data_IF_307581056950
#
_entry.id   IF_307581056950
#
_cell.length_a   1.000
_cell.length_b   1.000
_cell.length_c   1.000
_cell.angle_alpha   90.00
_cell.angle_beta   90.00
_cell.angle_gamma   90.00
#
_symmetry.space_group_name_H-M   'P 1'
#
loop_
_entity.id
_entity.type
_entity.pdbx_description
1 polymer ?
#
# COMPACT_ATOMS: atom_id res chain seq x y z
N UNK A 1 6.86 -16.28 17.31
CA UNK A 1 6.77 -15.41 16.19
C UNK A 1 6.48 -13.92 17.05
N UNK A 2 7.44 -13.42 16.48
CA UNK A 2 7.01 -11.64 16.83
C UNK A 2 5.60 -11.71 16.24
N UNK A 3 4.49 -10.77 16.31
CA UNK A 3 3.56 -9.97 15.95
C UNK A 3 3.94 -9.46 14.55
N UNK A 4 3.06 -8.75 13.42
CA UNK A 4 3.70 -8.18 12.40
C UNK A 4 3.66 -6.95 13.19
N UNK A 5 2.71 -6.30 13.98
CA UNK A 5 3.23 -5.10 14.14
C UNK A 5 4.05 -4.83 15.56
N UNK A 6 4.85 -6.12 15.78
CA UNK A 6 5.71 -5.95 16.47
C UNK A 6 7.24 -5.56 15.35
N UNK A 7 7.14 -6.25 14.14
CA UNK A 7 8.19 -5.98 13.14
C UNK A 7 7.94 -4.86 12.77
N UNK A 8 6.88 -4.41 12.19
CA UNK A 8 6.75 -2.65 11.72
C UNK A 8 7.77 -1.81 12.62
N UNK A 9 7.31 -1.97 13.96
CA UNK A 9 7.92 -0.90 15.12
C UNK A 9 9.07 -1.28 14.73
N UNK A 10 9.81 -2.47 14.89
CA UNK A 10 11.32 -3.00 14.49
C UNK A 10 11.54 -2.54 13.45
N UNK A 11 10.85 -2.46 12.12
CA UNK A 11 11.13 -2.04 10.61
C UNK A 11 11.61 -0.43 10.98
N UNK A 12 10.51 0.45 11.48
CA UNK A 12 11.14 1.98 11.81
C UNK A 12 12.12 1.93 12.77
N UNK A 13 12.71 1.64 13.61
CA UNK A 13 13.40 1.60 14.64
C UNK A 13 14.76 1.46 14.15
N UNK A 14 14.80 0.32 12.88
CA UNK A 14 16.18 -0.05 12.11
C UNK A 14 15.74 1.38 10.85
N UNK A 15 15.28 1.93 10.34
CA UNK A 15 14.93 3.02 9.61
C UNK A 15 15.85 4.73 10.59
N UNK A 16 15.77 4.81 11.50
CA UNK A 16 15.64 5.92 12.50
C UNK A 16 17.27 5.47 12.84
N UNK A 17 17.50 4.21 13.41
CA UNK A 17 18.92 4.17 13.96
C UNK A 17 19.95 3.25 12.85
N UNK A 18 19.81 3.94 11.35
CA UNK A 18 20.56 3.39 10.51
C UNK A 18 21.36 4.84 9.98
N UNK A 19 22.49 5.15 9.91
CA UNK A 19 23.49 6.41 9.73
C UNK A 19 23.22 6.52 8.42
N UNK A 20 23.40 5.18 7.39
CA UNK A 20 23.14 5.63 5.71
C UNK A 20 21.60 6.29 5.38
N UNK A 21 21.27 6.24 6.44
CA UNK A 21 19.12 6.91 6.33
C UNK A 21 18.95 8.46 7.08
N UNK A 22 18.55 9.45 6.74
CA UNK A 22 17.57 10.50 6.98
C UNK A 22 16.15 10.54 6.99
N UNK A 23 15.89 9.96 8.30
CA UNK A 23 14.09 9.76 8.25
C UNK A 23 13.53 11.46 8.45
N UNK A 24 12.85 11.53 7.61
CA UNK A 24 12.01 13.34 7.89
C UNK A 24 10.99 13.73 8.38
N UNK A 25 10.18 12.02 8.18
CA UNK A 25 8.55 12.25 9.01
C UNK A 25 8.55 11.24 9.01
N UNK A 26 8.03 10.51 10.46
CA UNK A 26 7.09 9.10 10.85
C UNK A 26 6.18 9.29 11.71
N UNK A 27 5.35 8.50 10.89
CA UNK A 27 4.09 8.63 11.69
C UNK A 27 3.38 7.48 12.63
N UNK A 28 2.99 7.62 13.78
CA UNK A 28 2.40 6.33 14.29
C UNK A 28 1.34 7.19 15.18
N UNK A 29 0.06 7.10 14.01
CA UNK A 29 -1.30 7.52 14.43
C UNK A 29 -2.03 6.99 15.06
N UNK A 30 -2.94 7.12 16.65
CA UNK A 30 -3.71 6.42 17.21
C UNK A 30 -4.64 5.73 17.16
N UNK A 31 -5.33 4.57 17.18
CA UNK A 31 -6.29 4.07 16.53
C UNK A 31 -7.54 3.62 17.65
N UNK A 32 -8.89 4.31 17.33
CA UNK A 32 -9.66 4.26 18.33
C UNK A 32 -9.61 2.81 18.73
N UNK A 33 -9.50 2.76 20.71
CA UNK A 33 -9.22 1.58 21.28
C UNK A 33 -9.98 0.64 21.12
N UNK A 34 -11.50 0.59 20.79
CA UNK A 34 -12.59 -0.41 20.52
C UNK A 34 -12.11 -1.04 18.88
N UNK A 35 -11.04 -0.76 18.43
CA UNK A 35 -10.76 -1.31 17.11
C UNK A 35 -9.60 -2.40 17.22
N UNK A 36 -9.01 -1.85 18.45
CA UNK A 36 -8.08 -2.88 18.88
C UNK A 36 -7.93 -4.51 18.03
N UNK A 37 -8.95 -4.82 18.48
CA UNK A 37 -9.24 -6.31 17.90
C UNK A 37 -9.58 -6.77 16.75
N UNK A 38 -8.68 -7.48 16.15
CA UNK A 38 -8.76 -7.96 14.30
C UNK A 38 -10.26 -8.50 14.31
N UNK A 39 -10.74 -9.34 14.64
CA UNK A 39 -12.08 -9.75 14.62
C UNK A 39 -13.56 -8.54 14.39
N UNK A 40 -13.27 -7.87 15.35
CA UNK A 40 -13.78 -6.35 15.54
C UNK A 40 -13.91 -6.25 14.65
N UNK A 41 -12.64 -5.34 14.31
CA UNK A 41 -12.47 -4.95 12.91
C UNK A 41 -13.05 -5.37 11.55
N UNK A 42 -12.72 -6.01 11.16
CA UNK A 42 -13.46 -7.34 9.81
C UNK A 42 -14.70 -7.45 10.30
N UNK A 43 -15.41 -7.58 11.22
CA UNK A 43 -16.75 -7.51 11.87
C UNK A 43 -17.46 -5.91 11.76
N UNK A 44 -16.89 -4.84 11.85
CA UNK A 44 -17.35 -3.37 11.74
C UNK A 44 -17.13 -3.35 9.52
N UNK A 45 -15.87 -3.71 9.31
CA UNK A 45 -15.56 -3.57 7.85
C UNK A 45 -16.76 -4.50 7.44
N UNK A 46 -17.29 -5.82 7.40
CA UNK A 46 -18.67 -6.42 6.88
C UNK A 46 -19.89 -5.49 7.50
N UNK A 47 -20.15 -5.12 8.08
CA UNK A 47 -21.54 -4.68 8.51
C UNK A 47 -21.64 -3.34 8.15
N UNK A 48 -20.62 -2.49 7.67
CA UNK A 48 -20.49 -1.32 7.35
C UNK A 48 -20.25 -0.91 5.84
N UNK A 49 -19.07 -1.43 5.54
CA UNK A 49 -18.75 -1.80 4.01
C UNK A 49 -19.48 -2.13 2.76
N UNK A 50 -20.11 -3.49 3.99
CA UNK A 50 -20.51 -4.79 3.09
C UNK A 50 -19.42 -5.53 2.60
N UNK A 51 -18.43 -5.38 3.28
CA UNK A 51 -17.11 -6.12 2.15
C UNK A 51 -17.04 -7.48 3.34
N UNK A 52 -16.61 -8.48 3.04
CA UNK A 52 -16.07 -9.89 3.06
C UNK A 52 -14.68 -10.30 2.97
N UNK A 53 -13.62 -9.60 3.68
CA UNK A 53 -12.21 -9.63 3.71
C UNK A 53 -11.64 -11.11 4.27
N UNK A 54 -10.74 -11.99 3.32
CA UNK A 54 -9.92 -12.84 3.45
C UNK A 54 -9.54 -13.36 5.51
N UNK A 55 -10.13 -14.23 6.42
CA UNK A 55 -9.63 -14.14 7.50
C UNK A 55 -7.89 -13.72 7.55
N UNK A 56 -7.54 -14.52 7.07
CA UNK A 56 -5.80 -14.24 6.31
C UNK A 56 -5.16 -12.99 6.51
N UNK A 57 -6.10 -11.90 6.84
CA UNK A 57 -5.48 -10.81 6.54
C UNK A 57 -5.22 -10.65 8.10
N UNK A 58 -6.05 -10.77 8.97
CA UNK A 58 -5.45 -10.90 10.41
C UNK A 58 -4.10 -11.02 10.94
N UNK A 59 -3.53 -11.71 10.37
CA UNK A 59 -1.90 -12.30 10.24
C UNK A 59 -1.52 -10.97 10.31
N UNK A 60 -1.41 -9.94 9.87
CA UNK A 60 -0.99 -9.01 9.50
C UNK A 60 -1.79 -7.33 9.86
N UNK A 61 -2.59 -7.82 11.04
CA UNK A 61 -3.30 -7.04 11.46
C UNK A 61 -1.93 -5.79 12.41
N UNK A 62 -2.44 -4.59 12.55
CA UNK A 62 -1.55 -3.92 13.69
C UNK A 62 -2.40 -2.60 14.45
N UNK A 63 -2.82 -2.10 15.44
CA UNK A 63 -3.14 -1.21 16.13
C UNK A 63 -2.79 0.02 15.72
N UNK A 64 -2.50 0.46 14.62
CA UNK A 64 -2.41 2.26 14.27
C UNK A 64 -3.47 2.50 13.20
N UNK A 65 -4.32 3.48 13.55
CA UNK A 65 -5.08 4.43 12.74
C UNK A 65 -4.32 4.62 11.42
N UNK A 66 -3.16 5.13 11.54
CA UNK A 66 -1.74 5.26 10.15
C UNK A 66 -0.86 5.24 11.07
N UNK A 67 -0.08 4.39 10.16
CA UNK A 67 1.47 3.90 10.64
C UNK A 67 2.49 3.97 9.07
N UNK A 68 3.53 5.38 8.83
CA UNK A 68 3.98 5.77 7.79
C UNK A 68 5.34 6.22 8.28
N UNK A 69 6.25 6.51 6.82
CA UNK A 69 7.41 6.92 7.15
C UNK A 69 8.20 7.79 5.62
N UNK A 70 8.84 8.53 5.59
CA UNK A 70 9.24 9.35 4.78
C UNK A 70 10.83 9.23 5.25
N UNK A 71 11.78 8.77 4.44
CA UNK A 71 13.05 8.52 4.26
C UNK A 71 14.05 8.44 3.12
N UNK A 72 15.36 9.11 3.26
CA UNK A 72 15.87 9.57 1.93
C UNK A 72 17.65 9.00 2.64
N UNK A 73 18.37 7.96 1.47
CA UNK A 73 19.70 8.30 1.37
C UNK A 73 20.74 9.44 1.83
N UNK A 74 21.40 9.39 3.50
CA UNK A 74 22.21 10.39 4.04
C UNK A 74 23.19 11.24 2.73
N UNK A 75 23.65 10.03 2.04
CA UNK A 75 24.50 10.79 1.03
C UNK A 75 23.95 10.87 -0.39
N UNK A 76 22.68 10.18 -0.85
CA UNK A 76 22.23 10.24 -2.28
C UNK A 76 20.59 10.61 -2.17
N UNK A 77 20.50 11.80 -2.08
CA UNK A 77 18.71 11.98 -1.87
C UNK A 77 17.93 11.89 -2.99
N UNK A 78 18.37 11.34 -3.67
CA UNK A 78 17.47 10.79 -4.82
C UNK A 78 17.25 9.77 -4.82
N UNK A 79 17.53 8.43 -3.74
CA UNK A 79 17.52 7.19 -3.24
C UNK A 79 16.42 7.42 -1.91
N UNK A 80 15.63 6.68 -2.05
CA UNK A 80 14.86 7.07 -0.89
C UNK A 80 13.71 5.91 -0.67
N UNK A 81 12.28 6.37 0.49
CA UNK A 81 11.37 5.48 0.38
C UNK A 81 10.60 6.27 1.15
N UNK A 82 9.36 5.98 0.78
CA UNK A 82 8.05 6.58 1.92
C UNK A 82 6.90 5.45 1.64
N UNK A 83 5.98 5.46 3.02
CA UNK A 83 4.99 4.57 2.70
C UNK A 83 3.89 5.04 3.69
N UNK A 84 2.72 5.18 3.97
CA UNK A 84 1.65 5.53 4.79
C UNK A 84 0.48 4.42 4.88
N UNK A 85 0.78 3.45 6.00
CA UNK A 85 -0.15 2.25 5.83
C UNK A 85 -1.53 2.98 6.80
N UNK A 86 -2.54 2.77 6.29
CA UNK A 86 -3.67 3.05 7.22
C UNK A 86 -4.34 1.77 7.76
N UNK A 87 -5.01 1.79 8.73
CA UNK A 87 -5.88 0.91 9.03
C UNK A 87 -6.40 0.24 8.57
N UNK A 88 -7.00 -0.97 8.26
CA UNK A 88 -8.15 -1.81 7.44
C UNK A 88 -9.27 -0.72 7.45
N UNK A 89 -9.88 -0.79 8.73
CA UNK A 89 -10.82 -0.12 9.23
C UNK A 89 -10.90 1.26 8.28
N UNK A 90 -10.05 2.34 8.64
CA UNK A 90 -9.53 3.33 8.09
C UNK A 90 -9.75 3.32 6.67
N UNK A 91 -9.22 1.85 5.90
CA UNK A 91 -9.26 1.86 4.34
C UNK A 91 -10.76 1.58 3.82
N UNK A 92 -11.32 0.68 4.41
CA UNK A 92 -12.54 0.20 3.43
C UNK A 92 -13.98 1.13 4.30
N UNK A 93 -13.70 1.38 5.64
CA UNK A 93 -15.03 2.12 6.01
C UNK A 93 -14.75 4.22 6.48
N UNK A 94 -13.41 4.40 6.16
CA UNK A 94 -13.34 5.62 6.28
C UNK A 94 -12.82 5.70 7.58
N UNK A 95 -11.63 6.99 7.77
CA UNK A 95 -11.08 7.82 9.00
C UNK A 95 -11.78 7.37 10.56
N UNK A 96 -11.62 6.66 11.28
CA UNK A 96 -11.96 6.92 12.55
C UNK A 96 -11.40 7.66 13.38
N UNK A 97 -11.61 8.38 14.25
CA UNK A 97 -11.16 9.35 15.18
C UNK A 97 -10.98 8.51 16.05
N UNK A 98 -9.92 8.54 16.65
CA UNK A 98 -9.04 7.93 17.59
C UNK A 98 -9.95 7.73 19.19
N UNK A 99 -10.35 9.13 19.16
CA UNK A 99 -11.22 9.72 20.80
C UNK A 99 -12.56 9.05 20.65
N UNK A 100 -13.33 8.95 19.49
CA UNK A 100 -14.52 8.69 19.22
C UNK A 100 -14.50 6.93 20.07
N UNK A 101 -16.28 6.83 20.71
CA UNK A 101 -16.91 5.83 21.23
C UNK A 101 -17.40 5.01 19.62
N UNK A 102 -17.47 3.52 20.07
CA UNK A 102 -18.45 2.92 19.50
C UNK A 102 -19.17 3.24 19.36
N UNK A 103 -20.38 3.26 19.78
CA UNK A 103 -21.59 4.09 20.58
C UNK A 103 -21.72 5.54 19.14
N UNK A 104 -21.02 6.14 19.18
CA UNK A 104 -21.08 7.78 18.89
C UNK A 104 -20.51 7.55 17.66
N UNK A 105 -19.73 6.65 16.70
CA UNK A 105 -19.29 5.98 15.78
C UNK A 105 -21.16 6.22 14.69
N UNK A 106 -21.18 6.94 13.87
CA UNK A 106 -22.43 6.42 12.69
C UNK A 106 -22.42 4.95 11.88
N UNK A 107 -22.69 4.37 12.70
CA UNK A 107 -22.62 2.57 12.06
C UNK A 107 -23.80 3.02 10.97
N UNK A 108 -23.75 2.88 9.65
CA UNK A 108 -24.66 2.80 8.85
C UNK A 108 -25.57 3.55 8.24
N UNK A 109 -26.31 4.64 8.61
CA UNK A 109 -27.45 5.01 7.80
C UNK A 109 -27.15 6.14 7.25
N UNK A 110 -25.88 6.85 7.45
CA UNK A 110 -25.80 8.27 7.01
C UNK A 110 -24.75 8.49 6.00
N UNK A 111 -24.63 7.87 5.31
CA UNK A 111 -23.39 7.73 4.02
C UNK A 111 -21.99 8.11 4.28
N UNK A 112 -21.22 7.22 4.96
CA UNK A 112 -19.96 8.03 5.30
C UNK A 112 -19.53 8.64 3.65
N UNK A 113 -19.44 9.79 3.15
CA UNK A 113 -19.18 10.27 2.35
C UNK A 113 -17.86 9.91 1.67
N UNK A 114 -18.16 9.69 0.28
CA UNK A 114 -16.64 8.84 -0.18
C UNK A 114 -15.29 9.83 -0.06
N UNK A 115 -15.88 11.04 0.74
CA UNK A 115 -15.08 11.77 1.31
C UNK A 115 -14.01 11.87 2.43
N UNK A 116 -14.42 10.89 3.03
CA UNK A 116 -13.89 10.13 4.20
C UNK A 116 -13.22 8.92 4.32
N UNK A 117 -13.20 8.23 3.31
CA UNK A 117 -12.37 7.21 3.17
C UNK A 117 -11.43 7.88 2.36
N UNK A 118 -10.12 6.88 2.33
CA UNK A 118 -9.03 6.85 1.21
C UNK A 118 -9.61 6.11 -0.20
N UNK A 119 -10.78 6.83 -0.48
CA UNK A 119 -10.85 6.48 -1.64
C UNK A 119 -10.37 7.11 -3.01
N UNK A 120 -9.80 6.55 -3.98
CA UNK A 120 -9.04 7.24 -5.24
C UNK A 120 -9.85 6.40 -5.94
N UNK A 121 -10.73 7.70 -7.05
CA UNK A 121 -10.96 6.92 -8.41
C UNK A 121 -9.78 7.43 -9.46
N UNK A 122 -10.01 6.19 -9.86
CA UNK A 122 -8.99 6.20 -11.02
C UNK A 122 -9.18 5.66 -12.29
N UNK A 123 -8.90 6.14 -13.51
CA UNK A 123 -9.83 5.88 -14.66
C UNK A 123 -8.80 4.79 -15.57
N UNK A 124 -9.44 3.49 -16.09
CA UNK A 124 -8.49 2.62 -16.69
C UNK A 124 -7.72 3.19 -17.83
N UNK A 125 -6.97 2.88 -18.81
CA UNK A 125 -5.99 3.83 -19.65
C UNK A 125 -6.77 3.16 -20.69
N UNK A 126 -7.73 1.84 -20.77
CA UNK A 126 -8.23 1.39 -22.09
C UNK A 126 -9.60 2.16 -21.94
N UNK A 127 -10.35 2.59 -22.58
CA UNK A 127 -11.73 2.43 -22.84
C UNK A 127 -12.42 1.32 -23.53
N UNK A 128 -13.65 0.81 -22.45
CA UNK A 128 -14.33 -0.14 -22.98
C UNK A 128 -14.77 0.09 -24.90
N UNK A 129 -15.62 -0.86 -25.23
CA UNK A 129 -15.88 -1.34 -26.40
C UNK A 129 -16.79 -0.16 -27.09
N UNK A 130 -17.53 0.94 -26.21
CA UNK A 130 -18.37 1.99 -26.34
C UNK A 130 -17.50 3.56 -26.48
N UNK A 131 -16.18 3.00 -26.06
CA UNK A 131 -15.36 4.08 -25.33
C UNK A 131 -15.69 5.13 -24.28
N UNK A 132 -15.98 4.23 -23.57
CA UNK A 132 -16.14 5.24 -22.23
C UNK A 132 -14.72 4.78 -21.35
N UNK A 133 -14.23 5.45 -20.63
CA UNK A 133 -13.18 5.41 -19.41
C UNK A 133 -13.86 4.76 -18.38
N UNK A 134 -13.55 3.13 -18.41
CA UNK A 134 -13.78 2.55 -16.78
C UNK A 134 -13.32 3.19 -15.89
N UNK A 135 -14.00 3.19 -15.09
CA UNK A 135 -13.92 4.20 -13.71
C UNK A 135 -13.26 2.62 -12.76
N UNK A 136 -12.30 3.09 -12.32
CA UNK A 136 -11.76 2.09 -10.70
C UNK A 136 -11.63 2.76 -9.53
N UNK A 137 -12.71 2.13 -8.41
CA UNK A 137 -12.36 2.93 -7.19
C UNK A 137 -11.27 2.15 -6.41
N UNK A 138 -10.68 2.51 -5.79
CA UNK A 138 -9.28 2.24 -5.41
C UNK A 138 -9.50 2.24 -3.30
N UNK A 139 -9.86 1.43 -2.91
CA UNK A 139 -9.71 2.08 -1.24
C UNK A 139 -8.23 1.73 -0.63
N UNK A 140 -7.52 3.04 -0.93
CA UNK A 140 -6.15 3.02 -0.60
C UNK A 140 -5.71 2.69 0.87
N UNK A 141 -5.06 1.65 0.77
CA UNK A 141 -4.53 1.59 2.14
C UNK A 141 -3.22 1.98 2.70
N UNK A 142 -2.18 1.81 1.76
CA UNK A 142 -0.89 2.38 1.62
C UNK A 142 -0.71 3.26 1.07
N UNK A 143 0.59 4.70 0.78
CA UNK A 143 0.32 5.69 -0.19
C UNK A 143 1.05 6.60 0.08
N UNK A 144 1.64 7.60 -0.57
CA UNK A 144 2.74 8.36 -0.55
C UNK A 144 2.38 10.01 -0.38
N UNK A 145 2.22 10.53 0.65
CA UNK A 145 2.18 11.82 1.04
C UNK A 145 3.06 13.00 0.47
N UNK A 146 4.34 12.91 0.78
CA UNK A 146 5.23 13.20 1.15
C UNK A 146 6.31 14.06 -0.42
N UNK A 147 6.18 12.29 -1.39
CA UNK A 147 6.73 12.98 -2.24
C UNK A 147 5.78 13.72 -3.37
N UNK A 148 4.93 13.35 -2.93
CA UNK A 148 3.78 14.57 -3.55
C UNK A 148 3.19 13.83 -5.24
N UNK A 149 4.08 12.73 -5.45
CA UNK A 149 3.36 11.74 -7.05
C UNK A 149 1.82 11.09 -6.84
N UNK A 150 1.39 11.28 -5.49
CA UNK A 150 -0.13 10.91 -5.20
C UNK A 150 -0.08 9.13 -5.83
N UNK A 151 1.12 8.50 -4.82
CA UNK A 151 1.59 6.67 -5.46
C UNK A 151 0.54 6.63 -4.41
N UNK A 152 -0.42 5.76 -4.85
CA UNK A 152 -1.72 4.91 -3.76
C UNK A 152 -1.63 3.42 -3.99
N UNK A 153 -1.80 2.40 -2.87
CA UNK A 153 -1.87 1.04 -3.07
C UNK A 153 -3.03 1.09 -2.46
N UNK A 154 -3.72 -0.07 -3.73
CA UNK A 154 -5.36 0.08 -2.67
C UNK A 154 -6.03 -0.98 -3.06
N UNK A 155 -6.99 -1.65 -2.72
CA UNK A 155 -7.98 -2.45 -3.09
C UNK A 155 -9.45 -2.04 -4.02
N UNK A 156 -9.41 -3.25 -5.15
CA UNK A 156 -10.28 -2.73 -6.23
C UNK A 156 -11.84 -2.62 -5.17
N UNK A 157 -12.27 -1.74 -5.76
CA UNK A 157 -14.20 -2.12 -5.23
C UNK A 157 -15.12 -1.67 -6.17
N UNK A 158 -15.60 -2.36 -6.64
CA UNK A 158 -16.92 -2.25 -7.32
C UNK A 158 -17.89 -3.31 -7.03
N UNK A 159 -18.58 -2.51 -6.82
CA UNK A 159 -20.01 -2.95 -6.23
C UNK A 159 -19.99 -4.71 -5.27
N UNK A 160 -18.47 -4.61 -4.54
CA UNK A 160 -17.85 -5.26 -3.43
C UNK A 160 -16.53 -5.64 -3.75
N UNK A 161 -15.77 -5.99 -2.67
CA UNK A 161 -14.21 -6.12 -3.25
C UNK A 161 -13.99 -7.49 -4.19
N UNK A 162 -13.28 -7.15 -5.02
CA UNK A 162 -13.05 -8.58 -6.27
C UNK A 162 -12.18 -8.94 -5.29
N UNK A 163 -11.95 -10.16 -5.43
CA UNK A 163 -11.16 -11.19 -4.45
C UNK A 163 -10.33 -11.71 -5.69
N UNK A 164 -9.42 -11.97 -5.38
CA UNK A 164 -8.52 -13.07 -6.34
C UNK A 164 -8.74 -14.79 -6.12
N UNK A 165 -8.52 -15.32 -6.76
CA UNK A 165 -8.43 -16.71 -6.61
C UNK A 165 -7.80 -17.48 -5.47
N UNK A 166 -7.53 -16.99 -4.65
CA UNK A 166 -7.25 -16.93 -3.20
C UNK A 166 -7.91 -16.55 -2.08
N UNK A 167 -8.95 -15.96 -2.51
CA UNK A 167 -10.26 -15.46 -1.52
C UNK A 167 -9.47 -13.54 -0.93
N UNK A 168 -8.36 -13.23 -1.29
CA UNK A 168 -7.67 -11.90 -1.00
C UNK A 168 -8.32 -10.92 -2.12
N UNK A 169 -8.44 -9.90 -1.72
CA UNK A 169 -8.47 -8.39 -2.43
C UNK A 169 -8.05 -8.19 -3.67
N UNK A 170 -8.18 -8.11 -4.70
CA UNK A 170 -6.87 -7.64 -5.39
C UNK A 170 -6.31 -6.47 -5.02
N UNK A 171 -5.18 -6.23 -5.68
CA UNK A 171 -4.31 -4.78 -5.33
C UNK A 171 -3.62 -4.42 -6.20
N UNK A 172 -4.03 -3.17 -6.59
CA UNK A 172 -3.64 -1.82 -7.47
C UNK A 172 -2.68 -1.13 -7.25
N UNK A 173 -2.11 -0.27 -8.24
CA UNK A 173 -0.90 0.59 -7.57
C UNK A 173 -1.36 1.76 -8.81
N UNK A 174 -1.46 2.64 -8.23
CA UNK A 174 -1.35 3.73 -8.91
C UNK A 174 -0.57 5.47 -8.71
N UNK A 175 0.04 5.63 -9.70
CA UNK A 175 0.82 7.17 -9.65
C UNK A 175 0.06 8.26 -10.18
N UNK A 176 -0.50 8.74 -9.59
CA UNK A 176 -1.33 10.27 -10.61
C UNK A 176 -0.48 10.63 -11.10
N UNK A 177 0.97 11.30 -10.86
CA UNK A 177 1.55 12.31 -11.58
C UNK A 177 2.37 11.10 -12.81
N UNK A 178 2.21 10.33 -13.04
CA UNK A 178 2.94 9.56 -13.74
C UNK A 178 1.55 8.80 -15.07
N UNK A 179 0.24 9.34 -14.44
CA UNK A 179 -0.83 7.92 -15.00
C UNK A 179 -0.44 6.53 -14.96
N UNK A 180 0.36 5.76 -14.19
CA UNK A 180 0.81 4.77 -14.15
C UNK A 180 -0.54 4.02 -13.50
N UNK A 181 -1.22 3.32 -13.47
CA UNK A 181 -2.05 2.39 -12.80
C UNK A 181 -2.10 0.72 -13.34
N UNK A 182 -1.63 0.09 -12.70
CA UNK A 182 -1.08 -1.25 -12.93
C UNK A 182 -1.67 -2.35 -11.49
N UNK A 183 -2.09 -3.40 -11.85
CA UNK A 183 -2.63 -4.70 -10.91
C UNK A 183 -1.22 -4.90 -10.89
N UNK A 184 -1.15 -5.64 -8.84
CA UNK A 184 0.08 -6.05 -8.99
C UNK A 184 -0.19 -7.41 -8.73
N UNK A 185 0.92 -8.72 -8.53
CA UNK A 185 0.87 -9.72 -8.76
C UNK A 185 1.41 -9.97 -6.96
N UNK A 186 0.48 -9.87 -5.87
CA UNK A 186 0.63 -9.96 -4.32
C UNK A 186 -0.88 -9.69 -4.11
N UNK A 187 -1.18 -10.68 -3.23
CA UNK A 187 -2.28 -10.83 -1.86
C UNK A 187 -1.43 -9.76 -0.56
N UNK A 188 -2.87 -9.14 -0.03
CA UNK A 188 -2.33 -7.93 1.18
C UNK A 188 -1.66 -8.33 2.14
N UNK A 189 -1.26 -9.50 2.33
CA UNK A 189 -0.23 -9.81 3.27
C UNK A 189 1.04 -10.00 2.69
N UNK A 190 1.30 -10.49 1.74
CA UNK A 190 2.40 -10.52 0.92
C UNK A 190 2.92 -9.03 0.45
N UNK A 191 2.16 -7.86 -0.03
CA UNK A 191 2.54 -6.56 0.09
C UNK A 191 2.81 -6.22 1.24
N UNK A 192 2.20 -6.43 2.53
CA UNK A 192 3.29 -5.95 3.42
C UNK A 192 3.94 -6.45 3.95
N UNK A 193 4.38 -7.98 3.83
CA UNK A 193 5.36 -8.13 3.98
C UNK A 193 6.77 -7.98 3.07
N UNK A 194 6.27 -7.30 1.94
CA UNK A 194 7.24 -6.61 1.34
C UNK A 194 7.82 -5.21 1.23
N UNK A 195 6.59 -4.88 1.70
CA UNK A 195 6.95 -3.80 2.66
C UNK A 195 8.20 -3.32 3.64
N UNK A 196 7.71 -4.36 4.74
CA UNK A 196 9.03 -4.49 5.58
C UNK A 196 10.17 -5.12 5.42
N UNK A 197 10.03 -5.90 3.87
CA UNK A 197 11.32 -5.72 3.22
C UNK A 197 11.89 -4.51 3.09
N UNK A 198 11.12 -3.85 1.92
CA UNK A 198 12.03 -2.68 1.26
C UNK A 198 11.50 -1.49 1.81
N UNK A 199 11.13 -1.54 3.08
CA UNK A 199 10.99 0.09 4.28
C UNK A 199 10.59 0.79 3.13
N UNK A 200 9.54 0.38 2.02
CA UNK A 200 8.61 1.51 1.37
C UNK A 200 9.93 2.10 0.15
N UNK A 201 10.32 1.21 0.12
CA UNK A 201 11.52 1.74 -0.95
C UNK A 201 10.97 2.38 -2.47
N UNK A 202 11.08 3.89 -2.91
CA UNK A 202 9.93 3.95 -4.13
C UNK A 202 9.92 3.03 -5.27
N UNK A 203 8.97 2.81 -5.53
CA UNK A 203 8.68 2.06 -6.89
C UNK A 203 8.97 0.81 -6.55
N UNK A 204 9.32 -0.02 -5.26
CA UNK A 204 9.18 -1.56 -5.19
C UNK A 204 7.75 -1.80 -6.18
N UNK A 205 6.94 -1.62 -5.64
CA UNK A 205 5.33 -2.14 -6.30
C UNK A 205 5.50 -2.29 -7.56
N UNK A 206 6.25 -2.08 -8.63
CA UNK A 206 6.48 -1.92 -10.15
C UNK A 206 7.26 -3.59 -10.37
N UNK A 207 7.54 -3.75 -9.55
CA UNK A 207 8.45 -5.22 -9.16
C UNK A 207 7.12 -6.58 -9.40
N UNK A 208 6.00 -5.95 -9.05
CA UNK A 208 5.19 -7.21 -8.88
C UNK A 208 3.77 -6.84 -9.81
N UNK A 209 4.48 -5.78 -10.55
CA UNK A 209 3.22 -5.70 -11.97
C UNK A 209 3.57 -6.24 -13.26
N UNK A 210 2.76 -6.67 -14.08
CA UNK A 210 3.10 -7.23 -15.55
C UNK A 210 4.00 -5.80 -16.24
N UNK A 211 5.61 -6.33 -16.94
CA UNK A 211 6.07 -5.45 -17.81
C UNK A 211 5.13 -5.05 -18.76
N UNK A 212 4.16 -5.80 -19.55
CA UNK A 212 3.79 -5.40 -20.54
C UNK A 212 2.39 -4.55 -20.13
N UNK A 213 1.94 -4.44 -18.64
CA UNK A 213 0.62 -4.02 -17.98
C UNK A 213 0.40 -2.76 -18.87
N UNK A 214 -0.97 -2.31 -20.16
CA UNK A 214 -1.12 -1.16 -20.39
C UNK A 214 -1.55 -0.11 -19.54
N UNK A 215 -1.37 -0.11 -18.37
CA UNK A 215 -1.44 0.85 -17.17
C UNK A 215 0.02 1.26 -17.22
N UNK A 216 1.08 1.08 -17.58
CA UNK A 216 2.24 1.98 -17.53
C UNK A 216 2.32 2.57 -19.05
N UNK A 217 2.43 4.03 -18.73
CA UNK A 217 2.84 5.08 -19.89
C UNK A 217 3.96 4.72 -20.85
N UNK A 218 3.88 4.74 -22.00
CA UNK A 218 4.79 4.85 -23.20
C UNK A 218 6.62 5.41 -22.37
N UNK A 219 6.40 6.03 -21.62
CA UNK A 219 7.33 6.79 -21.28
C UNK A 219 7.97 6.68 -20.06
N UNK A 220 7.46 5.27 -19.48
CA UNK A 220 7.86 4.74 -18.31
C UNK A 220 9.27 4.47 -17.97
N UNK A 221 10.33 5.10 -17.41
CA UNK A 221 11.51 4.48 -17.34
C UNK A 221 12.29 4.87 -15.92
N UNK A 222 11.60 3.86 -14.98
CA UNK A 222 11.82 4.04 -13.73
C UNK A 222 12.63 2.91 -13.40
N UNK A 223 14.28 3.38 -13.36
CA UNK A 223 15.28 2.27 -12.60
C UNK A 223 15.21 2.30 -11.55
N UNK A 224 14.56 0.74 -10.63
CA UNK A 224 14.68 0.72 -9.36
C UNK A 224 16.05 0.09 -8.65
N UNK A 225 16.88 -0.22 -9.77
CA UNK A 225 18.08 -1.24 -9.40
C UNK A 225 18.96 0.02 -8.61
N UNK A 226 19.61 1.05 -8.82
CA UNK A 226 19.96 2.03 -7.72
C UNK A 226 19.32 1.80 -5.94
N UNK A 227 18.20 1.99 -6.34
CA UNK A 227 17.43 1.05 -4.99
C UNK A 227 18.10 0.58 -3.98
N UNK A 228 16.95 -0.78 -4.85
CA UNK A 228 17.51 -2.18 -4.49
C UNK A 228 19.34 -2.26 -4.03
N UNK A 229 20.59 -1.80 -5.02
CA UNK A 229 21.85 -1.39 -4.58
C UNK A 229 21.71 -1.29 -2.83
N UNK A 230 21.12 0.59 -2.90
CA UNK A 230 21.36 1.20 -1.50
C UNK A 230 20.81 0.83 -0.42
N UNK A 231 19.25 -0.14 -0.95
CA UNK A 231 18.68 -0.96 0.30
C UNK A 231 19.41 -2.08 1.26
N UNK A 232 20.13 -2.84 -0.09
CA UNK A 232 20.75 -4.32 0.01
C UNK A 232 22.17 -3.82 1.12
N UNK A 233 22.47 -2.68 1.03
CA UNK A 233 24.26 -2.06 1.48
C UNK A 233 23.62 -1.81 2.85
N UNK A 234 22.72 -0.75 3.02
CA UNK A 234 21.76 -0.09 4.01
C UNK A 234 21.75 -1.43 5.63
N UNK A 235 21.04 -2.38 4.40
CA UNK A 235 20.55 -3.84 5.22
C UNK A 235 20.80 -4.86 5.17
N UNK A 236 22.10 -4.91 5.49
CA UNK A 236 22.72 -6.41 4.91
C UNK A 236 22.30 -7.44 5.25
N UNK A 237 21.81 -7.72 6.47
CA UNK A 237 21.15 -8.80 7.22
C UNK A 237 19.43 -9.18 6.68
N UNK A 238 19.32 -8.42 5.57
CA UNK A 238 18.00 -8.58 4.67
C UNK A 238 18.04 -9.12 3.07
N UNK A 239 17.24 -10.57 3.07
CA UNK A 239 17.75 -11.06 1.84
C UNK A 239 16.64 -10.32 0.71
N UNK A 240 17.33 -9.63 0.07
CA UNK A 240 16.70 -9.32 -1.34
C UNK A 240 16.63 -9.50 -2.76
N UNK A 241 17.54 -11.21 -2.91
CA UNK A 241 17.70 -11.80 -3.62
C UNK A 241 16.79 -12.07 -4.93
N UNK A 242 15.28 -12.22 -4.02
CA UNK A 242 14.04 -12.63 -4.78
C UNK A 242 13.65 -10.90 -5.58
N UNK A 243 13.68 -10.02 -5.06
CA UNK A 243 13.46 -8.70 -5.47
C UNK A 243 14.54 -8.19 -7.02
N UNK A 244 15.87 -8.52 -6.32
CA UNK A 244 16.68 -8.22 -7.77
C UNK A 244 16.41 -9.56 -8.85
N UNK A 245 15.78 -10.67 -8.33
CA UNK A 245 15.35 -11.48 -9.47
C UNK A 245 14.33 -10.70 -10.15
N UNK A 246 13.71 -10.60 -9.68
CA UNK A 246 11.87 -9.59 -10.52
C UNK A 246 12.47 -8.67 -10.83
N UNK A 247 13.44 -7.56 -10.74
CA UNK A 247 14.09 -6.51 -11.17
C UNK A 247 14.60 -6.57 -12.50
N UNK A 248 15.28 -7.72 -12.80
CA UNK A 248 16.06 -8.41 -13.93
C UNK A 248 15.04 -8.84 -14.36
N UNK A 249 14.24 -9.73 -14.38
CA UNK A 249 13.10 -10.08 -14.93
C UNK A 249 11.86 -8.99 -15.97
N UNK A 250 11.99 -7.93 -15.08
CA UNK A 250 10.61 -7.00 -15.06
C UNK A 250 11.79 -6.23 -16.44
N UNK A 251 13.07 -5.36 -16.60
CA UNK A 251 13.95 -4.86 -17.14
C UNK A 251 14.27 -5.75 -18.14
N UNK A 252 14.08 -7.01 -18.37
CA UNK A 252 14.66 -7.83 -19.62
C UNK A 252 13.44 -7.99 -20.26
N UNK A 253 11.84 -8.42 -20.12
CA UNK A 253 10.51 -7.70 -19.98
C UNK A 253 10.64 -6.51 -21.48
N UNK A 254 10.92 -5.66 -20.78
CA UNK A 254 10.45 -4.50 -21.13
C UNK A 254 12.01 -3.51 -22.00
N UNK A 255 12.74 -4.24 -22.42
CA UNK A 255 13.90 -4.24 -23.38
C UNK A 255 13.80 -5.17 -24.91
N UNK A 256 12.67 -6.43 -24.52
CA UNK A 256 12.64 -7.17 -25.86
C UNK A 256 10.90 -6.42 -26.68
N UNK A 257 10.49 -5.47 -26.11
CA UNK A 257 9.34 -5.05 -26.82
C UNK A 257 9.83 -3.42 -27.35
#
# INVERSE_FOLDING_TARGET
MTGFEDRLVAMLASLRGNEAITVYDAEEGPLATWLAGPEHALEVIGKVAGLALAPSMVSNFHRYGALGCYWRATEDTTLGGEFRLNHLVNTCVGWVPPTISEADWPASERGYSRLVANVSEVYMPEADEEGELTELVLHGFDGTAHTGDGAIAGFRAEDGVVLDASGHPEIWYSVNTSGTLVRLDLSYPEYLETLLLTRGLHGWQYLFADPHDPGFPEYFHLDIGPHLDFIARAFPRSDFSALRARHEAFTRARKDD
#
